data_IF_261796652904
#
_entry.id   IF_261796652904
#
_cell.length_a   1.000
_cell.length_b   1.000
_cell.length_c   1.000
_cell.angle_alpha   90.00
_cell.angle_beta   90.00
_cell.angle_gamma   90.00
#
_symmetry.space_group_name_H-M   'P 1'
#
loop_
_entity.id
_entity.type
_entity.pdbx_description
1 polymer ?
#
# COMPACT_ATOMS: atom_id res chain seq x y z
N UNK A 1 0.82 5.53 -7.34
CA UNK A 1 -0.21 4.33 -7.04
C UNK A 1 -0.24 3.14 -7.08
N UNK A 2 -0.28 2.77 -9.08
CA UNK A 2 0.44 1.12 -9.94
C UNK A 2 1.52 0.83 -9.10
N UNK A 3 2.35 1.67 -9.19
CA UNK A 3 3.96 1.31 -8.40
C UNK A 3 3.47 0.19 -7.15
N UNK A 4 2.77 0.88 -6.19
CA UNK A 4 2.74 0.27 -4.63
C UNK A 4 1.95 -0.72 -4.42
N UNK A 5 0.70 -0.88 -5.46
CA UNK A 5 -0.47 -2.31 -5.81
C UNK A 5 0.53 -3.24 -6.26
N UNK A 6 1.66 -2.80 -7.26
CA UNK A 6 2.26 -3.71 -8.08
C UNK A 6 3.38 -4.47 -7.13
N UNK A 7 3.39 -4.09 -6.00
CA UNK A 7 4.42 -4.23 -5.00
C UNK A 7 4.23 -5.48 -4.29
N UNK A 8 2.89 -4.79 -3.82
CA UNK A 8 2.27 -5.69 -2.61
C UNK A 8 1.56 -6.92 -3.07
N UNK A 9 1.08 -6.65 -4.88
CA UNK A 9 0.57 -7.88 -5.64
C UNK A 9 2.02 -8.60 -5.82
N UNK A 10 3.08 -8.46 -6.17
CA UNK A 10 4.40 -8.94 -6.03
C UNK A 10 4.39 -10.65 -4.57
N UNK A 11 3.79 -10.14 -3.83
CA UNK A 11 3.77 -10.40 -2.23
C UNK A 11 4.89 -10.11 -1.27
N UNK A 12 4.95 -8.33 -1.40
CA UNK A 12 5.88 -7.62 -0.42
C UNK A 12 4.41 -7.23 0.41
N UNK A 13 4.89 -7.55 1.97
CA UNK A 13 4.05 -7.27 2.62
C UNK A 13 5.29 -6.16 3.50
N UNK A 14 6.14 -5.82 3.79
CA UNK A 14 6.92 -4.87 4.24
C UNK A 14 6.39 -3.29 4.39
N UNK A 15 4.94 -3.37 4.06
CA UNK A 15 4.08 -2.01 4.00
C UNK A 15 5.23 -0.18 4.46
N UNK A 16 5.86 -0.74 5.37
CA UNK A 16 6.52 0.78 5.90
C UNK A 16 7.70 1.03 4.47
N UNK A 17 8.40 0.41 4.22
CA UNK A 17 9.24 0.22 3.40
C UNK A 17 8.83 0.83 1.91
N UNK A 18 7.72 0.10 1.79
CA UNK A 18 7.05 0.10 0.57
C UNK A 18 6.36 1.90 0.86
N UNK A 19 6.01 1.96 1.48
CA UNK A 19 5.52 3.66 2.17
C UNK A 19 7.06 4.57 1.93
N UNK A 20 8.06 3.95 2.15
CA UNK A 20 9.33 5.04 1.88
C UNK A 20 9.43 5.13 0.69
N UNK A 21 9.91 3.85 -0.25
CA UNK A 21 10.09 3.67 -1.70
C UNK A 21 9.30 4.86 -2.18
N UNK A 22 7.63 4.84 -1.72
CA UNK A 22 6.42 5.69 -2.50
C UNK A 22 6.99 7.13 -2.12
N UNK A 23 6.74 7.30 -1.16
CA UNK A 23 7.44 8.99 -1.09
C UNK A 23 8.87 9.51 -1.91
N UNK A 24 9.75 8.60 -2.07
CA UNK A 24 10.97 9.30 -3.04
C UNK A 24 10.44 8.84 -4.12
N UNK A 25 9.71 7.79 -4.82
CA UNK A 25 9.18 8.46 -5.91
C UNK A 25 7.89 9.90 -6.32
N UNK A 26 7.75 10.21 -5.36
CA UNK A 26 6.77 10.77 -5.25
C UNK A 26 7.51 12.40 -5.43
N UNK A 27 8.74 12.71 -4.45
CA UNK A 27 9.34 13.29 -4.54
C UNK A 27 10.48 13.47 -5.71
N UNK A 28 10.85 12.54 -6.90
CA UNK A 28 11.55 12.37 -8.16
C UNK A 28 10.71 12.82 -8.99
N UNK A 29 9.30 13.06 -8.94
CA UNK A 29 8.16 13.37 -9.36
C UNK A 29 7.82 14.90 -9.52
N UNK A 30 8.43 15.46 -8.78
CA UNK A 30 8.38 17.15 -8.26
C UNK A 30 7.02 17.26 -7.60
N UNK A 31 6.72 16.36 -6.46
CA UNK A 31 5.56 16.31 -6.54
C UNK A 31 6.04 16.37 -4.91
N UNK A 32 5.06 17.12 -3.45
CA UNK A 32 6.08 17.40 -2.20
C UNK A 32 4.85 15.80 -1.62
N UNK A 33 5.41 14.75 -1.15
CA UNK A 33 4.67 13.72 -0.08
C UNK A 33 4.21 14.33 0.97
N UNK A 34 2.84 14.24 1.73
CA UNK A 34 2.59 14.44 2.81
C UNK A 34 1.90 13.09 3.49
N UNK A 35 0.56 12.61 3.44
CA UNK A 35 0.49 11.25 4.35
C UNK A 35 0.22 10.08 3.26
N UNK A 36 0.99 9.13 3.36
CA UNK A 36 0.33 7.53 3.02
C UNK A 36 0.05 6.90 4.20
N UNK A 37 -0.83 6.09 3.61
CA UNK A 37 -1.34 4.61 4.57
C UNK A 37 -1.92 3.34 3.47
N UNK A 38 -1.11 2.43 3.77
CA UNK A 38 -2.02 0.84 3.54
C UNK A 38 -2.28 0.41 4.61
N UNK A 39 -3.92 -0.10 4.39
CA UNK A 39 -4.51 -0.03 5.86
C UNK A 39 -5.60 -1.00 4.76
N UNK A 40 -6.63 -1.66 5.84
CA UNK A 40 -7.45 -2.76 5.11
C UNK A 40 -8.60 -1.95 5.00
N UNK A 41 -9.26 -2.22 3.86
CA UNK A 41 -10.13 -1.52 2.59
C UNK A 41 -11.31 -1.00 3.55
N UNK A 42 -12.14 -2.24 3.90
CA UNK A 42 -13.17 -2.43 5.41
C UNK A 42 -13.06 -1.57 6.03
N UNK A 43 -12.25 -1.88 6.95
CA UNK A 43 -12.23 -1.24 8.51
C UNK A 43 -11.05 0.29 8.38
N UNK A 44 -10.39 0.52 7.23
CA UNK A 44 -8.98 1.59 7.56
C UNK A 44 -8.02 1.20 8.68
N UNK A 45 -8.26 0.07 9.24
CA UNK A 45 -7.07 0.04 10.36
C UNK A 45 -5.69 -0.92 9.93
N UNK A 46 -5.19 -0.96 10.88
CA UNK A 46 -3.65 -2.08 10.03
C UNK A 46 -4.06 -3.10 9.89
N UNK A 47 -3.68 -4.00 8.49
CA UNK A 47 -3.69 -5.32 7.36
C UNK A 47 -3.85 -5.87 8.47
N UNK A 48 -4.73 -7.09 8.81
CA UNK A 48 -4.55 -8.44 9.46
C UNK A 48 -4.31 -9.13 8.62
N UNK A 49 -4.29 -11.12 8.63
CA UNK A 49 -4.15 -11.85 8.64
C UNK A 49 -5.25 -12.05 7.91
N UNK A 50 -6.53 -11.29 8.56
CA UNK A 50 -8.17 -11.65 7.99
C UNK A 50 -8.46 -10.44 6.90
N UNK A 51 -8.01 -9.66 6.98
CA UNK A 51 -7.63 -8.43 5.57
C UNK A 51 -7.68 -9.17 4.41
N UNK A 52 -8.64 -9.56 3.51
CA UNK A 52 -8.89 -9.64 1.92
C UNK A 52 -8.93 -9.14 1.41
N UNK A 53 -9.17 -7.77 1.43
CA UNK A 53 -8.48 -6.01 0.43
C UNK A 53 -7.70 -5.06 1.13
N UNK A 54 -6.96 -4.02 0.41
CA UNK A 54 -6.04 -3.19 1.10
C UNK A 54 -6.66 -1.88 0.50
N UNK A 55 -6.26 -0.97 0.95
CA UNK A 55 -6.78 0.36 0.43
C UNK A 55 -5.51 1.32 0.79
N UNK A 56 -4.43 1.40 -0.30
CA UNK A 56 -3.78 2.37 -0.68
C UNK A 56 -4.62 4.10 -0.64
N UNK A 57 -4.19 4.89 0.41
CA UNK A 57 -4.99 6.11 0.99
C UNK A 57 -3.36 7.05 0.58
N UNK A 58 -2.68 7.93 -0.44
CA UNK A 58 -2.22 8.58 -0.52
C UNK A 58 -2.69 10.39 -0.65
N UNK A 59 -1.54 11.25 -0.14
CA UNK A 59 -1.34 12.64 -0.38
C UNK A 59 -0.22 13.01 -0.94
N UNK A 60 -0.65 14.27 -1.87
CA UNK A 60 1.03 14.93 -2.12
C UNK A 60 0.36 16.16 -2.59
N UNK A 61 1.15 17.59 -2.23
CA UNK A 61 1.41 18.82 -2.58
C UNK A 61 1.78 18.88 -4.26
N UNK A 62 1.11 19.58 -4.94
CA UNK A 62 1.80 20.33 -6.14
C UNK A 62 1.56 21.85 -5.90
N UNK A 63 2.80 22.00 -5.57
CA UNK A 63 2.94 23.57 -4.92
C UNK A 63 1.67 24.00 -4.22
N UNK A 64 0.72 24.71 -4.32
CA UNK A 64 -0.51 24.92 -3.23
C UNK A 64 -1.63 24.32 -2.93
N UNK A 65 -1.26 22.94 -3.80
CA UNK A 65 -2.67 22.20 -4.05
C UNK A 65 -2.18 21.14 -3.39
N UNK A 66 -3.23 20.80 -2.71
CA UNK A 66 -2.92 19.22 -1.95
C UNK A 66 -3.90 18.08 -3.23
N UNK A 67 -3.35 17.41 -3.67
CA UNK A 67 -3.81 16.39 -4.20
C UNK A 67 -4.14 14.88 -2.85
N UNK A 68 -5.31 14.16 -3.47
CA UNK A 68 -5.27 13.25 -3.00
C UNK A 68 -5.69 11.88 -3.48
N UNK A 69 -5.55 10.81 -3.53
CA UNK A 69 -5.99 9.57 -4.33
C UNK A 69 -6.00 8.94 -3.46
N UNK A 70 -6.82 7.25 -3.78
CA UNK A 70 -6.67 6.07 -3.18
C UNK A 70 -7.16 4.98 -4.29
N UNK A 71 -6.71 4.16 -3.89
CA UNK A 71 -6.48 2.56 -4.79
C UNK A 71 -6.82 1.68 -3.59
N UNK A 72 -8.04 0.72 -4.32
CA UNK A 72 -8.24 -0.92 -3.27
C UNK A 72 -7.34 -1.75 -4.22
N UNK A 73 -7.07 -2.82 -3.73
CA UNK A 73 -6.20 -3.70 -4.08
C UNK A 73 -6.63 -5.29 -3.63
N UNK A 74 -6.62 -6.27 -3.89
CA UNK A 74 -6.98 -7.80 -3.55
C UNK A 74 -5.57 -7.43 -2.79
N UNK A 75 -5.68 -8.51 -1.56
CA UNK A 75 -4.63 -8.94 -0.79
C UNK A 75 -4.93 -10.66 -1.38
N UNK A 76 -3.46 -11.38 -2.03
CA UNK A 76 -3.38 -12.80 -2.16
C UNK A 76 -3.05 -13.58 -1.01
N UNK A 77 -4.29 -13.88 -0.28
CA UNK A 77 -3.95 -15.18 0.89
C UNK A 77 -3.52 -15.82 -0.04
N UNK A 78 -2.10 -16.35 -0.12
CA UNK A 78 -1.33 -17.54 -0.25
C UNK A 78 -1.98 -18.23 1.18
N UNK A 79 -2.73 -19.00 0.81
CA UNK A 79 -2.73 -20.61 2.05
C UNK A 79 -1.31 -21.31 1.71
N UNK A 80 -0.50 -20.83 2.82
CA UNK A 80 0.60 -21.38 2.97
C UNK A 80 -0.19 -22.96 3.61
N UNK A 81 -0.50 -23.52 3.36
CA UNK A 81 -1.12 -24.90 4.00
C UNK A 81 0.37 -25.15 4.28
N UNK A 82 0.52 -25.59 5.40
CA UNK A 82 1.25 -26.31 5.90
C UNK A 82 2.12 -27.52 5.54
N UNK A 83 3.10 -27.36 4.71
CA UNK A 83 3.79 -28.65 4.20
C UNK A 83 4.00 -29.62 5.00
N UNK A 84 2.81 -30.24 5.41
CA UNK A 84 3.31 -31.99 5.65
C UNK A 84 4.04 -32.19 6.96
N UNK A 85 3.21 -32.46 7.87
CA UNK A 85 3.83 -33.56 8.93
C UNK A 85 3.89 -35.21 8.21
N UNK A 86 4.70 -35.03 7.53
CA UNK A 86 5.03 -36.77 7.81
C UNK A 86 6.49 -37.55 7.62
#
# INVERSE_FOLDING_TARGET
MRWISSAIRGGRDDYPSIIEDAVDQLRAADLEPDEIFIRDARTLLPISSESKQAVILMSAFLGKVRLIDNQVLDLQTDTKASSEEE
#
